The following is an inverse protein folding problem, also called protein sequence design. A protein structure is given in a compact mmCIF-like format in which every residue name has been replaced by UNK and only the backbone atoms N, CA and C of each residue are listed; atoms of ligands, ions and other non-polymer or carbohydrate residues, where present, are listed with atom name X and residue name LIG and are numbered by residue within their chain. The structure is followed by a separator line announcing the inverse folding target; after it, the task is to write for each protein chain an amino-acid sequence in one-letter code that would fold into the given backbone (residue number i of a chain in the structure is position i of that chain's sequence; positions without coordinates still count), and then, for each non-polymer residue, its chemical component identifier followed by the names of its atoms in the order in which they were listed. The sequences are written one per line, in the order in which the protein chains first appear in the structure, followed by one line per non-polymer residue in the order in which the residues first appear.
data_IF_181327640304
#
_entry.id   IF_181327640304
#
_cell.length_a   1.000
_cell.length_b   1.000
_cell.length_c   1.000
_cell.angle_alpha   90.00
_cell.angle_beta   90.00
_cell.angle_gamma   90.00
#
_symmetry.space_group_name_H-M   'P 1'
#
loop_
_entity.id
_entity.type
_entity.pdbx_description
1 polymer ?
#
# COMPACT_ATOMS: atom_id res chain seq x y z
N UNK A 1 -25.74 4.24 39.24
CA UNK A 1 -24.33 4.68 39.48
C UNK A 1 -23.95 5.76 38.02
N UNK A 2 -24.03 7.05 38.42
CA UNK A 2 -24.51 7.62 36.95
C UNK A 2 -23.12 8.37 36.17
N UNK A 3 -23.36 7.77 34.85
CA UNK A 3 -23.17 8.81 33.98
C UNK A 3 -21.66 9.75 34.10
N UNK A 4 -20.22 9.45 33.61
CA UNK A 4 -19.25 10.19 33.40
C UNK A 4 -19.19 11.62 32.40
N UNK A 5 -18.93 12.52 32.97
CA UNK A 5 -19.15 13.68 32.13
C UNK A 5 -17.49 13.79 31.14
N UNK A 6 -18.06 14.06 30.07
CA UNK A 6 -17.34 14.58 29.12
C UNK A 6 -17.23 16.42 28.64
N UNK A 7 -16.04 16.50 29.78
CA UNK A 7 -15.78 18.33 29.57
C UNK A 7 -15.07 18.12 28.21
N UNK A 8 -16.09 19.24 27.77
CA UNK A 8 -15.50 20.47 26.35
C UNK A 8 -14.34 20.95 26.80
N UNK A 9 -13.51 20.85 25.53
CA UNK A 9 -12.72 22.24 25.66
C UNK A 9 -13.02 23.48 24.80
N UNK A 10 -13.31 24.36 25.74
CA UNK A 10 -13.58 25.49 24.82
C UNK A 10 -12.10 26.33 24.61
N UNK A 11 -11.91 26.29 23.11
CA UNK A 11 -10.22 26.87 22.85
C UNK A 11 -10.49 28.45 22.92
N UNK A 12 -10.66 29.26 24.05
CA UNK A 12 -10.48 30.59 23.96
C UNK A 12 -9.79 31.59 22.69
N UNK A 13 -10.67 32.34 22.06
CA UNK A 13 -9.94 33.44 21.08
C UNK A 13 -9.52 34.34 22.19
N UNK A 14 -8.45 34.82 21.73
CA UNK A 14 -8.07 36.31 22.08
C UNK A 14 -6.65 36.80 20.98
N UNK A 15 -7.07 37.67 20.15
CA UNK A 15 -6.27 38.77 19.46
C UNK A 15 -5.47 39.51 20.07
N UNK A 16 -4.75 39.85 20.17
CA UNK A 16 -3.94 40.80 20.31
C UNK A 16 -3.39 42.16 19.01
N UNK A 17 -3.87 42.90 18.69
CA UNK A 17 -2.73 43.84 17.91
C UNK A 17 -1.85 43.86 18.26
N UNK A 18 -0.53 43.68 17.75
CA UNK A 18 0.49 45.06 17.29
C UNK A 18 1.31 45.30 15.97
N UNK A 19 1.27 46.25 15.74
CA UNK A 19 0.96 47.13 14.80
C UNK A 19 2.76 47.27 14.82
N UNK A 20 3.21 47.36 13.37
CA UNK A 20 4.16 47.49 12.70
C UNK A 20 5.74 47.47 13.10
N UNK A 21 6.60 46.75 12.71
CA UNK A 21 8.31 47.11 12.88
C UNK A 21 9.41 45.96 11.63
N UNK A 22 9.47 46.43 10.96
CA UNK A 22 10.61 46.15 9.45
C UNK A 22 10.24 44.85 8.88
N UNK A 23 10.34 45.61 8.09
CA UNK A 23 10.09 45.13 6.45
C UNK A 23 12.09 44.58 6.02
N UNK A 24 12.91 45.09 6.88
CA UNK A 24 13.84 45.28 6.08
C UNK A 24 14.87 43.93 6.74
N UNK A 25 13.97 43.14 7.31
CA UNK A 25 14.61 41.84 7.83
C UNK A 25 14.54 40.20 6.71
N UNK A 26 13.58 40.77 6.09
CA UNK A 26 12.74 39.43 5.33
C UNK A 26 13.97 39.65 3.80
N UNK A 27 14.30 40.11 3.24
CA UNK A 27 15.03 40.28 2.02
C UNK A 27 16.52 39.49 2.23
N UNK A 28 17.27 39.02 3.04
CA UNK A 28 17.87 38.30 3.66
C UNK A 28 17.57 36.55 3.03
N UNK A 29 16.86 36.58 3.94
CA UNK A 29 16.38 35.08 3.99
C UNK A 29 16.41 34.11 2.62
N UNK A 30 15.68 34.83 1.90
CA UNK A 30 15.03 34.40 0.28
C UNK A 30 15.95 34.59 -0.38
N UNK A 31 17.37 35.51 -0.13
CA UNK A 31 18.18 35.05 -0.99
C UNK A 31 19.42 34.04 -0.24
N UNK A 32 19.54 33.77 0.93
CA UNK A 32 20.09 32.88 1.32
C UNK A 32 19.52 31.13 0.86
N UNK A 33 18.12 31.16 0.86
CA UNK A 33 17.45 30.15 0.24
C UNK A 33 17.83 30.17 -0.77
N UNK A 34 18.16 30.76 -1.63
CA UNK A 34 18.00 30.83 -3.16
C UNK A 34 19.69 30.16 -3.68
N UNK A 35 20.55 30.57 -2.45
CA UNK A 35 22.25 30.37 -2.56
C UNK A 35 22.23 28.86 -2.45
N UNK A 36 21.11 28.41 -1.27
CA UNK A 36 21.28 26.83 -0.70
C UNK A 36 20.61 26.00 -1.55
N UNK A 37 19.54 26.65 -2.72
CA UNK A 37 18.86 26.11 -3.53
C UNK A 37 20.22 25.62 -4.82
N UNK A 38 20.54 26.78 -5.25
CA UNK A 38 21.90 26.28 -6.01
C UNK A 38 23.25 25.52 -6.07
N UNK A 39 23.11 25.70 -4.37
CA UNK A 39 23.99 24.77 -4.32
C UNK A 39 23.69 23.44 -4.24
N UNK A 40 22.42 23.19 -3.74
CA UNK A 40 22.16 21.52 -3.83
C UNK A 40 22.16 21.04 -5.61
N UNK A 41 21.46 22.07 -6.49
CA UNK A 41 21.46 21.58 -7.94
C UNK A 41 22.62 21.43 -8.29
N UNK A 42 24.15 22.07 -7.65
CA UNK A 42 25.21 21.36 -8.26
C UNK A 42 25.60 20.14 -7.65
N UNK A 43 25.01 19.75 -7.24
CA UNK A 43 25.32 17.97 -6.41
C UNK A 43 24.90 16.84 -7.37
N UNK A 44 23.55 16.93 -8.12
CA UNK A 44 22.90 15.78 -8.88
C UNK A 44 23.05 15.59 -10.35
N UNK A 45 24.31 16.54 -10.90
CA UNK A 45 24.68 16.59 -12.45
C UNK A 45 26.03 15.68 -12.20
N UNK A 46 26.32 14.98 -11.13
CA UNK A 46 26.97 13.75 -11.62
C UNK A 46 26.96 12.18 -11.43
N UNK A 47 25.24 12.55 -11.17
CA UNK A 47 24.69 10.91 -11.01
C UNK A 47 24.34 10.56 -12.36
N UNK A 48 24.31 11.10 -13.44
CA UNK A 48 23.08 10.57 -14.69
C UNK A 48 24.20 10.18 -15.78
N UNK A 49 25.41 10.06 -15.83
CA UNK A 49 26.60 9.60 -16.77
C UNK A 49 27.54 8.54 -16.29
N UNK A 50 26.84 7.68 -15.32
CA UNK A 50 27.15 6.32 -15.23
C UNK A 50 26.18 5.72 -16.05
N UNK A 51 25.96 5.73 -17.56
CA UNK A 51 24.95 4.52 -18.16
C UNK A 51 25.93 3.36 -18.15
N UNK A 52 24.98 2.53 -18.31
CA UNK A 52 25.30 1.17 -19.74
C UNK A 52 26.49 0.05 -19.23
N UNK A 53 25.69 -0.74 -18.36
CA UNK A 53 26.23 -2.30 -18.53
C UNK A 53 24.91 -3.04 -17.80
N UNK A 54 23.77 -3.86 -18.54
CA UNK A 54 23.22 -4.96 -18.77
C UNK A 54 23.97 -5.69 -18.70
N UNK A 55 24.23 -6.97 -17.04
CA UNK A 55 24.29 -8.56 -16.96
C UNK A 55 24.24 -9.19 -18.42
N UNK A 56 24.66 -9.28 -19.38
CA UNK A 56 24.36 -10.39 -20.42
C UNK A 56 24.57 -11.85 -19.50
N UNK A 57 22.76 -12.27 -19.09
CA UNK A 57 23.42 -13.29 -18.49
C UNK A 57 23.04 -14.83 -20.07
N UNK A 58 24.05 -16.08 -20.02
CA UNK A 58 23.90 -17.32 -20.66
C UNK A 58 22.43 -18.08 -20.82
N UNK A 59 22.30 -17.90 -21.49
CA UNK A 59 20.71 -18.66 -21.82
C UNK A 59 21.03 -19.85 -21.32
N UNK A 60 20.51 -20.67 -20.54
CA UNK A 60 20.88 -21.96 -20.16
C UNK A 60 20.20 -22.93 -21.36
N UNK A 61 20.71 -24.01 -21.67
CA UNK A 61 20.30 -25.29 -22.76
C UNK A 61 19.50 -26.17 -22.39
N UNK A 62 18.76 -26.47 -22.61
CA UNK A 62 17.80 -27.33 -22.63
C UNK A 62 18.22 -28.45 -22.48
N UNK A 63 18.23 -29.67 -21.36
CA UNK A 63 18.43 -31.34 -21.73
C UNK A 63 17.74 -32.09 -22.59
N UNK A 64 18.84 -32.48 -23.15
CA UNK A 64 18.32 -33.50 -24.24
C UNK A 64 17.77 -35.03 -23.68
N UNK A 65 16.90 -35.87 -24.93
CA UNK A 65 16.65 -36.89 -23.52
C UNK A 65 17.34 -38.39 -23.62
N UNK A 66 17.59 -38.71 -22.60
CA UNK A 66 17.88 -40.40 -22.17
C UNK A 66 17.72 -41.33 -23.09
N UNK A 67 18.57 -42.37 -23.78
CA UNK A 67 18.40 -43.07 -24.61
C UNK A 67 18.15 -44.44 -23.50
N UNK A 68 16.73 -45.57 -24.29
CA UNK A 68 16.24 -46.73 -23.67
C UNK A 68 17.02 -47.85 -24.22
N UNK A 69 17.56 -48.69 -22.80
CA UNK A 69 18.50 -49.64 -23.14
C UNK A 69 17.82 -50.89 -22.83
N UNK A 70 17.04 -51.85 -23.58
CA UNK A 70 16.64 -52.84 -23.42
C UNK A 70 17.05 -53.77 -22.91
N UNK A 71 16.44 -54.64 -21.59
CA UNK A 71 16.46 -56.09 -20.83
C UNK A 71 16.94 -57.04 -21.68
N UNK A 72 18.16 -58.28 -21.57
CA UNK A 72 18.37 -59.01 -21.91
C UNK A 72 18.58 -59.99 -20.27
N UNK A 73 18.14 -61.29 -20.22
CA UNK A 73 17.58 -61.82 -19.77
C UNK A 73 19.22 -63.40 -20.00
N UNK A 74 19.76 -64.05 -18.96
CA UNK A 74 19.99 -65.37 -18.98
C UNK A 74 20.64 -65.52 -17.37
N UNK A 75 20.86 -66.93 -16.84
CA UNK A 75 20.80 -67.09 -15.81
C UNK A 75 21.58 -67.74 -14.72
N UNK A 76 21.67 -67.96 -13.91
CA UNK A 76 21.87 -69.27 -12.61
C UNK A 76 23.69 -69.07 -12.76
N UNK A 77 24.24 -69.64 -11.52
CA UNK A 77 24.01 -70.36 -10.20
C UNK A 77 24.99 -69.85 -9.40
N UNK A 78 24.71 -70.30 -7.48
CA UNK A 78 25.37 -69.25 -6.48
C UNK A 78 26.87 -70.19 -6.38
N UNK A 79 27.98 -69.22 -5.19
CA UNK A 79 28.10 -69.89 -4.02
C UNK A 79 27.98 -68.71 -2.97
N UNK A 80 27.73 -69.58 -1.81
CA UNK A 80 28.09 -69.27 -0.10
C UNK A 80 28.80 -68.05 0.27
N UNK A 81 27.52 -67.38 0.86
CA UNK A 81 28.32 -66.13 1.85
C UNK A 81 28.66 -66.65 2.92
N UNK A 82 30.00 -65.90 3.64
CA UNK A 82 30.66 -66.18 4.66
C UNK A 82 30.11 -64.92 5.43
N UNK A 83 30.09 -64.75 7.00
CA UNK A 83 29.26 -64.15 7.59
C UNK A 83 29.48 -62.39 7.64
N UNK A 84 28.31 -61.60 7.87
CA UNK A 84 28.42 -60.18 7.56
C UNK A 84 28.53 -59.57 8.62
N UNK A 85 29.97 -58.64 8.42
CA UNK A 85 29.98 -57.56 9.24
C UNK A 85 29.05 -56.91 8.89
N UNK A 86 28.88 -56.59 10.83
CA UNK A 86 27.80 -55.65 10.79
C UNK A 86 28.53 -54.50 10.11
N UNK A 87 27.71 -53.38 9.49
CA UNK A 87 28.34 -51.43 9.65
C UNK A 87 28.21 -50.91 11.35
N UNK A 88 29.01 -50.36 10.89
CA UNK A 88 29.29 -49.11 12.14
C UNK A 88 27.81 -48.74 12.46
N UNK A 89 27.36 -48.52 13.74
CA UNK A 89 25.46 -48.08 13.97
C UNK A 89 26.08 -46.22 14.24
N UNK A 90 25.57 -45.93 13.41
CA UNK A 90 25.49 -44.21 13.41
C UNK A 90 24.45 -43.73 14.56
N UNK A 91 25.22 -42.81 15.28
CA UNK A 91 24.16 -42.21 16.69
C UNK A 91 22.51 -41.68 15.82
N UNK A 92 21.50 -41.76 17.03
CA UNK A 92 20.31 -41.06 16.16
C UNK A 92 20.79 -39.44 15.49
N UNK A 93 20.31 -39.41 14.56
CA UNK A 93 20.13 -37.69 13.78
C UNK A 93 18.94 -37.22 14.74
N UNK A 94 19.05 -36.38 15.81
CA UNK A 94 17.68 -35.64 16.72
C UNK A 94 17.41 -34.92 14.73
N UNK A 95 15.96 -35.00 14.89
CA UNK A 95 15.08 -34.02 13.38
C UNK A 95 15.55 -32.49 14.28
N UNK A 96 15.65 -31.84 12.58
CA UNK A 96 15.57 -30.20 12.84
C UNK A 96 14.76 -30.23 14.29
N UNK A 97 15.10 -29.51 14.97
CA UNK A 97 13.84 -28.28 15.87
C UNK A 97 13.34 -27.33 15.22
N UNK A 98 12.21 -27.42 14.30
CA UNK A 98 11.53 -26.11 14.27
C UNK A 98 11.53 -24.46 15.30
N UNK A 99 11.82 -23.56 14.95
CA UNK A 99 11.32 -23.10 16.37
C UNK A 99 9.52 -22.83 16.26
N UNK A 100 9.09 -22.38 17.72
CA UNK A 100 7.70 -22.72 17.68
C UNK A 100 7.29 -21.36 16.58
N UNK A 101 6.26 -21.92 15.42
CA UNK A 101 5.33 -20.92 14.87
C UNK A 101 4.36 -20.43 15.18
N UNK A 102 4.23 -19.13 16.21
CA UNK A 102 3.39 -18.60 16.73
C UNK A 102 2.02 -18.01 15.80
N UNK A 103 1.41 -17.80 15.70
CA UNK A 103 0.29 -17.65 15.31
C UNK A 103 0.32 -16.03 15.27
N UNK A 104 -0.03 -15.07 13.91
CA UNK A 104 0.45 -14.08 13.60
C UNK A 104 -0.96 -13.19 14.39
N UNK A 105 -0.46 -12.01 15.40
CA UNK A 105 -1.40 -11.71 16.03
C UNK A 105 -2.37 -10.93 15.32
N UNK A 106 -3.62 -10.96 15.74
CA UNK A 106 -4.20 -10.22 14.88
C UNK A 106 -4.89 -8.61 15.69
N UNK A 107 -4.63 -8.00 14.44
CA UNK A 107 -4.94 -6.44 15.20
C UNK A 107 -6.30 -5.88 14.14
N UNK A 108 -7.00 -4.73 14.55
CA UNK A 108 -8.10 -4.08 13.73
C UNK A 108 -7.17 -3.22 13.22
N UNK A 109 -8.29 -3.19 12.16
CA UNK A 109 -8.24 -2.71 10.56
C UNK A 109 -8.20 -1.33 10.57
N UNK A 110 -7.54 -0.22 9.67
CA UNK A 110 -7.51 1.06 9.70
C UNK A 110 -7.59 1.28 8.23
N UNK A 111 -8.24 1.99 7.94
CA UNK A 111 -8.15 2.16 5.81
C UNK A 111 -8.33 3.85 5.60
N UNK A 112 -6.85 3.76 4.71
CA UNK A 112 -7.47 5.47 4.58
C UNK A 112 -6.73 5.26 3.09
N UNK A 113 -7.04 7.07 2.30
CA UNK A 113 -7.30 7.08 0.85
C UNK A 113 -7.49 8.61 0.92
N UNK A 114 -6.99 8.51 -0.35
CA UNK A 114 -7.55 10.60 -0.87
C UNK A 114 -8.70 9.84 -2.24
N UNK A 115 -9.59 11.29 -2.27
CA UNK A 115 -10.28 10.83 -3.68
C UNK A 115 -9.57 12.24 -4.45
N UNK A 116 -9.99 12.59 -5.78
CA UNK A 116 -9.78 13.52 -6.35
C UNK A 116 -10.85 13.81 -7.52
N UNK A 117 -11.08 15.12 -7.85
CA UNK A 117 -11.56 15.03 -9.57
C UNK A 117 -10.87 15.37 -10.23
N UNK A 118 -10.48 14.50 -11.80
CA UNK A 118 -9.73 14.51 -12.48
C UNK A 118 -9.95 16.21 -12.95
N UNK A 119 -8.94 16.75 -13.64
CA UNK A 119 -9.02 17.94 -14.79
C UNK A 119 -9.95 17.37 -15.97
N UNK A 120 -10.93 18.58 -16.34
CA UNK A 120 -11.61 18.27 -17.56
C UNK A 120 -10.72 17.72 -18.96
N UNK A 121 -8.92 18.08 -19.03
CA UNK A 121 -8.38 17.76 -19.84
C UNK A 121 -7.48 16.61 -20.41
N UNK A 122 -8.43 16.00 -19.18
CA UNK A 122 -7.35 14.20 -18.64
C UNK A 122 -8.23 13.22 -18.69
N UNK A 123 -9.53 13.58 -19.34
CA UNK A 123 -10.99 13.24 -19.40
C UNK A 123 -10.63 11.54 -20.14
N UNK A 124 -10.88 10.33 -19.48
CA UNK A 124 -10.94 9.03 -20.04
C UNK A 124 -9.23 8.58 -19.94
N UNK A 125 -8.42 9.22 -19.35
CA UNK A 125 -7.27 9.02 -19.26
C UNK A 125 -6.46 8.63 -17.62
N UNK A 126 -6.10 7.49 -17.37
CA UNK A 126 -6.00 7.60 -15.88
C UNK A 126 -4.83 7.72 -15.32
N UNK A 127 -4.99 9.21 -15.35
CA UNK A 127 -3.68 10.32 -15.11
C UNK A 127 -4.83 10.98 -13.78
N UNK A 128 -3.34 11.65 -12.52
CA UNK A 128 -3.77 12.62 -11.94
C UNK A 128 -3.10 13.60 -12.06
N UNK A 129 -2.99 14.03 -13.40
CA UNK A 129 -2.11 15.53 -13.75
C UNK A 129 -3.39 16.42 -13.78
N UNK A 130 -3.17 17.81 -12.94
CA UNK A 130 -3.98 18.84 -12.70
C UNK A 130 -5.84 18.47 -11.87
N UNK A 131 -5.73 17.42 -11.47
CA UNK A 131 -6.67 16.72 -10.53
C UNK A 131 -6.43 17.47 -8.92
N UNK A 132 -7.80 18.09 -8.75
CA UNK A 132 -7.97 18.47 -7.50
C UNK A 132 -8.54 17.31 -6.34
N UNK A 133 -8.23 18.20 -4.88
CA UNK A 133 -8.75 16.96 -4.17
C UNK A 133 -10.32 17.40 -3.95
N UNK A 134 -11.36 16.22 -3.87
CA UNK A 134 -12.29 15.83 -3.57
C UNK A 134 -13.09 15.67 -2.37
N UNK A 135 -13.44 17.43 -1.82
CA UNK A 135 -14.11 16.98 -0.68
C UNK A 135 -15.84 16.41 -0.47
N UNK A 136 -16.03 15.93 0.35
CA UNK A 136 -17.22 15.61 0.49
C UNK A 136 -17.93 14.47 -0.47
N UNK A 137 -16.77 13.57 -0.99
CA UNK A 137 -16.95 12.20 -1.80
C UNK A 137 -17.51 11.22 -0.70
N UNK A 138 -18.11 10.54 -1.32
CA UNK A 138 -18.38 9.34 -0.43
C UNK A 138 -17.99 8.65 -0.94
N UNK A 139 -16.92 7.38 -0.17
CA UNK A 139 -16.48 6.13 -0.16
C UNK A 139 -16.70 4.84 0.35
N UNK A 140 -17.20 3.51 0.26
CA UNK A 140 -17.50 2.63 1.07
C UNK A 140 -16.66 1.58 0.89
N UNK A 141 -16.15 1.21 2.25
CA UNK A 141 -15.87 -0.27 2.61
C UNK A 141 -16.91 -1.51 2.59
N UNK A 142 -16.25 -2.42 1.63
CA UNK A 142 -17.17 -3.73 1.69
C UNK A 142 -16.62 -4.96 1.70
N UNK A 143 -16.64 -5.64 2.89
CA UNK A 143 -15.98 -6.86 3.13
C UNK A 143 -16.99 -8.13 2.81
N UNK A 144 -16.55 -9.02 1.38
CA UNK A 144 -17.79 -10.04 1.12
C UNK A 144 -17.12 -11.37 1.96
N UNK A 145 -17.47 -11.75 3.06
CA UNK A 145 -17.36 -12.64 4.18
C UNK A 145 -18.45 -13.33 4.69
N UNK A 146 -18.41 -14.67 4.27
CA UNK A 146 -19.64 -15.67 4.23
C UNK A 146 -20.14 -15.51 5.63
N UNK A 147 -19.70 -15.33 6.66
CA UNK A 147 -19.94 -14.98 7.92
C UNK A 147 -20.72 -13.88 8.47
N UNK A 148 -19.97 -12.42 8.23
CA UNK A 148 -20.33 -10.72 7.73
C UNK A 148 -20.23 -10.35 7.10
N UNK A 149 -21.41 -9.95 6.69
CA UNK A 149 -21.66 -8.87 5.65
C UNK A 149 -20.94 -7.14 6.26
N UNK A 150 -19.63 -6.36 6.34
CA UNK A 150 -19.66 -5.62 6.59
C UNK A 150 -19.60 -4.36 5.50
N UNK A 151 -20.42 -3.65 5.62
CA UNK A 151 -20.48 -2.57 5.12
C UNK A 151 -20.00 -0.92 5.71
N UNK A 152 -19.46 -0.30 5.27
CA UNK A 152 -19.14 0.80 6.00
C UNK A 152 -18.63 2.24 5.11
N UNK A 153 -19.72 3.39 4.90
CA UNK A 153 -19.23 4.72 4.10
C UNK A 153 -18.97 5.94 4.94
N UNK A 154 -18.53 6.48 4.48
CA UNK A 154 -17.75 7.73 4.76
C UNK A 154 -17.52 8.28 3.92
N UNK A 155 -17.81 10.04 3.83
CA UNK A 155 -16.97 10.90 3.26
C UNK A 155 -15.79 11.53 3.36
N UNK A 156 -14.85 12.07 2.35
CA UNK A 156 -14.04 12.60 2.94
C UNK A 156 -13.88 14.11 3.10
N UNK A 157 -12.59 14.16 3.62
CA UNK A 157 -12.70 15.68 4.52
C UNK A 157 -12.29 17.01 3.44
N UNK A 158 -11.82 17.74 4.01
CA UNK A 158 -11.21 19.08 2.95
C UNK A 158 -10.62 18.90 1.88
N UNK A 159 -9.47 17.71 2.17
CA UNK A 159 -8.45 17.34 1.34
C UNK A 159 -8.41 16.76 0.71
N UNK A 160 -9.97 15.85 0.27
CA UNK A 160 -10.15 14.31 -0.06
C UNK A 160 -9.56 13.06 0.18
N UNK A 161 -9.34 13.31 1.93
CA UNK A 161 -8.53 12.39 2.73
C UNK A 161 -10.02 11.55 3.02
N UNK A 162 -9.65 10.45 3.37
CA UNK A 162 -10.75 9.67 4.17
C UNK A 162 -9.88 8.54 5.24
N UNK A 163 -10.55 8.29 5.82
CA UNK A 163 -10.41 7.01 6.93
C UNK A 163 -11.47 6.23 7.37
N UNK A 164 -11.49 5.18 7.39
CA UNK A 164 -12.39 4.00 7.95
C UNK A 164 -11.76 2.77 9.05
N UNK A 165 -12.17 2.86 10.01
CA UNK A 165 -11.59 2.28 11.25
C UNK A 165 -13.07 1.52 11.62
N UNK A 166 -13.10 0.41 11.34
CA UNK A 166 -14.73 -0.53 11.45
C UNK A 166 -14.03 -1.88 12.88
N UNK A 167 -15.58 -1.52 13.27
CA UNK A 167 -15.12 -1.94 15.13
C UNK A 167 -14.94 -3.44 14.72
N UNK A 168 -15.57 -4.22 14.04
CA UNK A 168 -15.22 -5.46 13.91
C UNK A 168 -14.64 -6.12 12.54
N UNK A 169 -13.54 -5.18 12.19
CA UNK A 169 -12.72 -5.71 11.15
C UNK A 169 -11.34 -6.29 11.79
N UNK A 170 -10.68 -7.10 11.30
CA UNK A 170 -9.35 -7.36 11.75
C UNK A 170 -8.59 -8.14 10.83
N UNK A 171 -7.30 -7.90 10.76
CA UNK A 171 -6.05 -8.40 9.27
C UNK A 171 -6.58 -9.77 9.35
N UNK A 172 -7.22 -10.60 9.75
CA UNK A 172 -7.28 -11.83 9.26
C UNK A 172 -8.64 -11.93 8.07
N UNK A 173 -9.32 -11.15 8.10
CA UNK A 173 -10.65 -10.57 7.21
C UNK A 173 -10.52 -9.39 6.24
N UNK A 174 -9.26 -8.75 5.85
CA UNK A 174 -8.63 -7.57 5.42
C UNK A 174 -8.64 -7.98 3.71
N UNK A 175 -8.11 -9.11 3.87
CA UNK A 175 -7.90 -9.52 2.36
C UNK A 175 -9.15 -9.76 1.21
N UNK A 176 -10.34 -9.62 2.27
CA UNK A 176 -11.58 -10.14 1.68
C UNK A 176 -12.42 -9.27 1.34
N UNK A 177 -12.20 -7.59 1.85
CA UNK A 177 -12.65 -6.39 1.85
C UNK A 177 -12.22 -5.21 0.10
N UNK A 178 -13.17 -4.99 0.13
CA UNK A 178 -12.46 -3.98 -0.91
C UNK A 178 -13.23 -2.34 -0.41
N UNK A 179 -12.71 -1.49 -0.79
CA UNK A 179 -13.06 -0.45 -1.40
C UNK A 179 -13.36 0.79 -2.27
N UNK A 180 -15.04 1.18 -2.56
CA UNK A 180 -15.29 1.59 -3.18
C UNK A 180 -15.53 2.99 -3.42
N UNK A 181 -15.52 3.76 -4.91
CA UNK A 181 -15.93 4.70 -4.69
C UNK A 181 -17.59 4.70 -5.13
N UNK A 182 -18.24 5.75 -4.46
CA UNK A 182 -19.86 5.44 -4.59
C UNK A 182 -20.38 6.93 -4.83
N UNK A 183 -19.76 8.51 -4.43
CA UNK A 183 -20.39 9.35 -4.73
C UNK A 183 -19.46 10.44 -4.84
N UNK A 184 -20.16 11.77 -6.05
CA UNK A 184 -19.28 12.68 -5.52
C UNK A 184 -20.32 13.96 -5.38
N UNK A 185 -19.89 14.72 -4.47
CA UNK A 185 -20.96 16.02 -4.03
C UNK A 185 -20.91 16.96 -5.33
N UNK A 186 -19.88 17.35 -6.10
CA UNK A 186 -19.94 17.79 -7.33
C UNK A 186 -20.61 17.63 -8.80
N UNK A 187 -21.47 18.38 -9.24
CA UNK A 187 -22.31 17.43 -10.20
C UNK A 187 -21.40 17.70 -11.46
N UNK A 188 -20.16 18.33 -11.75
CA UNK A 188 -19.10 18.43 -12.95
C UNK A 188 -18.31 17.37 -12.93
N UNK A 189 -18.32 16.74 -11.63
CA UNK A 189 -17.24 15.76 -11.43
C UNK A 189 -17.77 14.67 -10.77
N UNK A 190 -18.85 13.68 -11.05
CA UNK A 190 -19.40 12.95 -10.44
C UNK A 190 -19.47 11.61 -11.23
N UNK A 191 -18.84 10.85 -12.17
CA UNK A 191 -18.46 9.83 -13.19
C UNK A 191 -17.32 8.89 -12.53
N UNK A 192 -17.83 8.51 -11.84
CA UNK A 192 -17.08 6.80 -10.82
C UNK A 192 -16.02 6.71 -12.09
N UNK A 193 -14.43 6.60 -11.66
CA UNK A 193 -13.42 6.03 -12.49
C UNK A 193 -13.07 4.80 -11.94
N UNK A 194 -12.67 3.96 -12.34
CA UNK A 194 -11.56 2.93 -12.56
C UNK A 194 -10.45 2.87 -12.11
N UNK A 195 -10.11 4.65 -11.52
CA UNK A 195 -8.07 4.42 -11.13
C UNK A 195 -7.68 3.70 -9.96
N UNK A 196 -7.08 3.03 -9.92
CA UNK A 196 -6.43 2.25 -8.86
C UNK A 196 -7.47 1.57 -8.17
N UNK A 197 -8.66 1.05 -9.14
CA UNK A 197 -9.90 0.10 -8.51
C UNK A 197 -11.19 0.82 -8.26
N UNK A 198 -10.96 2.36 -8.03
CA UNK A 198 -12.30 2.91 -7.43
C UNK A 198 -13.59 2.89 -7.83
N UNK A 199 -13.70 2.78 -8.96
CA UNK A 199 -15.16 2.08 -9.18
C UNK A 199 -15.47 0.48 -8.78
N UNK A 200 -13.91 -0.37 -9.15
CA UNK A 200 -14.08 -2.27 -9.72
C UNK A 200 -14.72 -2.51 -8.34
N UNK A 201 -13.78 -1.79 -7.36
CA UNK A 201 -13.35 -1.50 -5.52
C UNK A 201 -11.70 -2.28 -5.55
N UNK A 202 -11.22 -1.57 -5.04
CA UNK A 202 -9.73 -1.21 -4.23
C UNK A 202 -9.83 -1.98 -3.20
N UNK A 203 -8.21 -2.70 -3.80
CA UNK A 203 -7.82 -4.15 -2.67
C UNK A 203 -6.91 -3.07 -1.35
N UNK A 204 -6.91 -3.55 -0.52
CA UNK A 204 -6.35 -3.06 0.95
C UNK A 204 -4.78 -3.43 0.99
N UNK A 205 -4.62 -2.03 0.58
CA UNK A 205 -2.32 -2.52 0.71
C UNK A 205 -2.30 -2.12 1.83
N UNK A 206 -1.33 -3.07 2.96
CA UNK A 206 -0.74 -2.59 4.08
C UNK A 206 -0.14 -1.30 3.76
N UNK A 207 -0.11 -0.33 4.64
CA UNK A 207 1.01 1.08 4.99
C UNK A 207 2.34 0.30 5.14
N UNK A 208 3.11 0.91 3.75
CA UNK A 208 4.73 0.58 3.57
C UNK A 208 5.07 1.13 5.22
N UNK A 209 5.12 2.38 5.14
CA UNK A 209 5.47 3.32 6.60
C UNK A 209 4.35 3.38 7.48
N UNK A 210 4.20 3.01 8.58
CA UNK A 210 3.63 3.00 9.66
C UNK A 210 4.22 4.07 10.50
N UNK A 211 2.79 5.11 10.91
CA UNK A 211 3.20 6.15 11.74
C UNK A 211 3.90 5.80 12.67
N UNK A 212 5.14 6.32 12.93
CA UNK A 212 6.53 6.52 13.90
C UNK A 212 5.43 6.60 14.92
N UNK A 213 5.12 6.15 16.18
CA UNK A 213 4.33 6.26 17.65
C UNK A 213 5.47 5.74 18.37
N UNK A 214 5.65 6.57 19.48
CA UNK A 214 6.45 5.98 20.56
C UNK A 214 5.69 4.61 21.01
N UNK A 215 4.70 4.04 20.74
CA UNK A 215 4.10 2.97 21.25
C UNK A 215 2.83 2.25 19.99
N UNK A 216 2.64 0.78 19.88
CA UNK A 216 2.40 -0.03 19.18
C UNK A 216 1.05 0.46 18.64
N UNK A 217 0.38 0.63 17.57
CA UNK A 217 -1.12 1.08 17.09
C UNK A 217 -1.78 0.07 17.35
N UNK A 218 -2.90 0.25 17.85
CA UNK A 218 -3.98 -1.10 18.15
C UNK A 218 -4.29 -1.61 17.14
N UNK A 219 -4.07 -1.16 15.83
CA UNK A 219 -4.60 -1.34 14.40
C UNK A 219 -3.65 -1.22 13.99
N UNK A 220 -4.01 -2.25 12.47
CA UNK A 220 -3.13 -2.08 10.96
C UNK A 220 -3.50 -0.97 9.99
N UNK A 221 -2.55 -0.25 9.53
CA UNK A 221 -2.93 0.73 8.74
C UNK A 221 -3.21 0.17 7.15
N UNK A 222 -3.52 0.33 6.45
CA UNK A 222 -4.12 -0.23 5.20
C UNK A 222 -4.10 1.14 4.66
N UNK A 223 -3.68 1.40 3.29
CA UNK A 223 -3.91 2.37 1.94
C UNK A 223 -4.48 1.73 1.22
N UNK A 224 -4.97 2.47 0.19
CA UNK A 224 -5.65 2.61 -0.79
C UNK A 224 -5.32 3.26 -1.72
N UNK A 225 -5.02 3.18 -3.06
CA UNK A 225 -5.12 3.84 -4.38
C UNK A 225 -5.78 5.16 -4.38
N UNK A 226 -4.96 6.25 -4.88
CA UNK A 226 -5.87 7.55 -4.61
C UNK A 226 -6.82 7.30 -5.77
N UNK A 227 -8.22 7.61 -5.51
CA UNK A 227 -9.25 7.46 -6.37
C UNK A 227 -9.46 8.63 -6.97
N UNK A 228 -10.16 8.57 -8.52
CA UNK A 228 -10.54 9.75 -8.75
C UNK A 228 -12.16 9.72 -8.91
N UNK A 229 -12.90 10.83 -9.42
CA UNK A 229 -14.19 10.85 -10.36
C UNK A 229 -13.75 11.71 -11.70
N UNK A 230 -14.36 11.36 -12.46
CA UNK A 230 -14.58 12.62 -13.64
C UNK A 230 -15.45 13.11 -13.96
N UNK A 231 -15.26 14.76 -14.36
CA UNK A 231 -15.93 15.09 -15.17
C UNK A 231 -17.06 15.01 -15.97
N UNK A 232 -18.62 14.68 -15.86
CA UNK A 232 -19.33 14.80 -16.91
C UNK A 232 -18.93 14.82 -18.09
N UNK A 233 -19.27 14.15 -19.03
CA UNK A 233 -19.61 14.50 -20.59
C UNK A 233 -20.44 15.59 -20.63
N UNK A 234 -21.41 16.41 -20.11
CA UNK A 234 -21.77 17.35 -20.49
C UNK A 234 -21.21 19.08 -20.04
N UNK A 235 -19.86 18.30 -19.35
CA UNK A 235 -19.36 19.54 -18.44
C UNK A 235 -18.49 20.04 -19.63
N UNK A 236 -18.31 21.16 -20.33
CA UNK A 236 -17.64 21.56 -21.39
C UNK A 236 -16.06 21.63 -21.29
N UNK A 237 -15.26 20.88 -21.58
CA UNK A 237 -13.91 20.95 -21.17
C UNK A 237 -13.10 21.83 -22.43
N UNK A 238 -13.16 23.26 -21.87
CA UNK A 238 -12.25 24.61 -22.61
C UNK A 238 -10.78 24.06 -22.40
N UNK A 239 -10.08 24.17 -23.57
CA UNK A 239 -8.55 23.28 -23.55
C UNK A 239 -7.77 24.38 -23.74
#
# INVERSE_FOLDING_TARGET
MPLGNWKLYKISTSEPLLSGLSTMALFSAKALVLLHFLVICSAEVEAVNAAGQLPYFPSAEAPAPSPKGNHHHHPSHPPTQPPAKQPPTHPPVNPPTHPPSYPPTRKYVAVQGVVYCKSCQYKGIDTLMGASPLSGAAVKLQCNNTKYHLVEQVTTDKNGYFFIMPKMLTTAGSHKCKVFLVSSPMANCSVPTNLHGGAGGAILMPATKPPVTEHPLPFQLFTVGPFAFEPHKNVSCHF
#
